data_IF_730523189293
#
_entry.id   IF_730523189293
#
_cell.length_a   1.000
_cell.length_b   1.000
_cell.length_c   1.000
_cell.angle_alpha   90.00
_cell.angle_beta   90.00
_cell.angle_gamma   90.00
#
_symmetry.space_group_name_H-M   'P 1'
#
loop_
_entity.id
_entity.type
_entity.pdbx_description
1 polymer ?
#
# COMPACT_ATOMS: atom_id res chain seq x y z
N UNK A 1 -27.07 48.56 10.71
CA UNK A 1 -27.39 47.51 10.80
C UNK A 1 -26.76 46.10 9.80
N UNK A 2 -25.49 46.67 9.30
CA UNK A 2 -25.24 45.47 8.39
C UNK A 2 -23.74 45.13 8.79
N UNK A 3 -23.48 44.71 9.67
CA UNK A 3 -22.06 43.56 10.09
C UNK A 3 -22.61 42.16 10.30
N UNK A 4 -23.30 42.21 11.19
CA UNK A 4 -23.00 41.05 12.42
C UNK A 4 -24.22 39.77 11.79
N UNK A 5 -24.89 39.89 10.55
CA UNK A 5 -25.22 38.48 9.80
C UNK A 5 -23.95 37.88 8.91
N UNK A 6 -22.54 38.79 8.65
CA UNK A 6 -22.02 38.42 7.99
C UNK A 6 -20.91 37.36 7.93
N UNK A 7 -20.49 37.90 9.57
CA UNK A 7 -19.60 37.28 10.59
C UNK A 7 -20.03 36.01 10.81
N UNK A 8 -21.58 36.08 11.33
CA UNK A 8 -22.34 34.65 10.86
C UNK A 8 -21.87 33.36 10.26
N UNK A 9 -22.60 33.52 9.29
CA UNK A 9 -22.31 33.00 7.83
C UNK A 9 -20.79 32.08 7.63
N UNK A 10 -19.80 33.08 7.42
CA UNK A 10 -18.54 33.10 7.81
C UNK A 10 -17.99 31.67 8.74
N UNK A 11 -18.57 32.53 10.19
CA UNK A 11 -17.98 31.26 10.47
C UNK A 11 -18.89 29.75 10.57
N UNK A 12 -20.13 29.88 10.15
CA UNK A 12 -20.46 28.77 9.87
C UNK A 12 -20.19 27.42 8.77
N UNK A 13 -19.53 28.41 7.71
CA UNK A 13 -19.16 27.83 6.63
C UNK A 13 -17.37 27.12 7.05
N UNK A 14 -16.65 27.77 7.74
CA UNK A 14 -15.56 27.18 8.66
C UNK A 14 -15.83 26.67 9.11
N UNK A 15 -16.67 26.06 10.13
CA UNK A 15 -16.96 25.06 11.10
C UNK A 15 -17.66 23.56 10.12
N UNK A 16 -18.31 24.40 8.80
CA UNK A 16 -18.95 23.10 7.89
C UNK A 16 -17.64 22.48 7.31
N UNK A 17 -16.69 23.30 6.57
CA UNK A 17 -15.46 22.37 6.35
C UNK A 17 -14.91 22.41 7.42
N UNK A 18 -14.39 22.23 8.59
CA UNK A 18 -13.86 21.44 9.92
C UNK A 18 -14.68 20.10 10.28
N UNK A 19 -15.95 20.42 10.24
CA UNK A 19 -16.56 19.15 10.45
C UNK A 19 -16.55 17.93 9.11
N UNK A 20 -16.50 18.48 7.75
CA UNK A 20 -16.28 17.50 6.62
C UNK A 20 -14.75 16.83 6.18
N UNK A 21 -13.91 18.17 6.80
CA UNK A 21 -12.75 17.75 6.97
C UNK A 21 -12.59 16.44 8.26
N UNK A 22 -12.85 16.76 8.99
CA UNK A 22 -13.53 15.62 10.26
C UNK A 22 -13.88 14.31 10.04
N UNK A 23 -14.68 14.68 9.20
CA UNK A 23 -15.65 12.86 8.21
C UNK A 23 -15.13 12.64 7.73
N UNK A 24 -14.16 13.80 7.15
CA UNK A 24 -13.30 12.80 5.97
C UNK A 24 -12.03 11.91 6.55
N UNK A 25 -11.65 12.28 7.52
CA UNK A 25 -10.67 11.38 8.65
C UNK A 25 -11.38 10.65 8.78
N UNK A 26 -12.77 10.47 9.60
CA UNK A 26 -13.22 9.34 10.13
C UNK A 26 -13.99 8.36 9.73
N UNK A 27 -13.74 8.42 8.18
CA UNK A 27 -14.21 7.91 6.86
C UNK A 27 -13.18 6.38 6.48
N UNK A 28 -12.08 7.10 6.88
CA UNK A 28 -10.79 6.30 6.47
C UNK A 28 -9.86 5.13 7.40
N UNK A 29 -10.76 5.02 8.63
CA UNK A 29 -10.15 3.81 9.79
C UNK A 29 -10.80 2.76 8.95
N UNK A 30 -10.02 2.22 7.78
CA UNK A 30 -10.21 0.58 7.68
C UNK A 30 -9.93 0.18 8.72
N UNK A 31 -10.94 -1.09 8.63
CA UNK A 31 -10.85 -2.58 10.12
C UNK A 31 -9.07 -3.00 9.81
N UNK A 32 -8.28 -2.98 10.94
CA UNK A 32 -6.52 -3.74 10.75
C UNK A 32 -7.40 -5.36 10.76
N UNK A 33 -6.73 -5.78 9.72
CA UNK A 33 -6.40 -7.33 9.74
C UNK A 33 -6.15 -8.26 10.74
N UNK A 34 -6.03 -9.11 11.17
CA UNK A 34 -4.92 -9.82 11.69
C UNK A 34 -3.98 -10.94 10.97
N UNK A 35 -2.76 -10.93 11.71
CA UNK A 35 -1.60 -11.94 11.10
C UNK A 35 -1.70 -12.96 10.71
N UNK A 36 -2.93 -13.84 10.80
CA UNK A 36 -3.27 -15.18 10.46
C UNK A 36 -3.93 -15.12 9.33
N UNK A 37 -4.41 -14.70 8.82
CA UNK A 37 -5.20 -14.31 7.44
C UNK A 37 -4.15 -14.76 6.08
N UNK A 38 -2.79 -13.86 6.53
CA UNK A 38 -1.96 -13.34 5.32
C UNK A 38 -0.48 -15.03 5.21
N UNK A 39 -0.86 -15.85 6.39
CA UNK A 39 0.04 -16.80 6.42
C UNK A 39 -1.20 -18.17 5.45
N UNK A 40 -2.40 -18.10 5.48
CA UNK A 40 -3.15 -18.69 5.09
C UNK A 40 -3.59 -18.37 3.51
N UNK A 41 -3.36 -17.19 2.89
CA UNK A 41 -3.14 -16.48 1.67
C UNK A 41 -2.07 -17.24 0.72
N UNK A 42 -0.79 -17.38 1.73
CA UNK A 42 0.18 -17.46 1.17
C UNK A 42 0.59 -18.78 0.96
N UNK A 43 -0.07 -20.25 1.38
CA UNK A 43 -0.18 -21.23 1.46
C UNK A 43 -1.43 -21.66 0.53
N UNK A 44 -2.25 -21.03 0.25
CA UNK A 44 -3.14 -20.78 -0.65
C UNK A 44 -2.59 -20.97 -2.49
N UNK A 45 -2.17 -19.29 -2.03
CA UNK A 45 -1.13 -19.08 -3.25
C UNK A 45 0.13 -19.98 -3.48
N UNK A 46 0.94 -20.35 -3.14
CA UNK A 46 1.85 -21.27 -3.49
C UNK A 46 1.07 -22.68 -3.62
N UNK A 47 0.03 -22.53 -3.21
CA UNK A 47 -0.44 -24.09 -4.40
C UNK A 47 -0.78 -23.86 -5.77
N UNK A 48 -1.09 -22.63 -5.63
CA UNK A 48 -1.30 -22.38 -7.50
C UNK A 48 -0.22 -21.57 -8.14
N UNK A 49 1.08 -21.54 -7.82
CA UNK A 49 2.54 -21.38 -8.23
C UNK A 49 2.79 -22.26 -9.39
N UNK A 50 3.22 -21.55 -10.66
CA UNK A 50 3.52 -21.75 -11.96
C UNK A 50 1.91 -22.44 -12.61
N UNK A 51 0.65 -22.25 -12.15
CA UNK A 51 -0.04 -22.07 -13.07
C UNK A 51 0.01 -20.75 -13.88
N UNK A 52 -0.58 -20.89 -15.44
CA UNK A 52 -0.41 -19.91 -16.39
C UNK A 52 -1.71 -18.80 -15.81
N UNK A 53 -1.32 -17.57 -16.18
CA UNK A 53 -2.48 -16.46 -16.20
C UNK A 53 -2.08 -15.56 -15.43
N UNK A 54 -2.88 -14.42 -15.65
CA UNK A 54 -2.15 -12.95 -14.76
C UNK A 54 -2.72 -13.00 -13.26
N UNK A 55 -1.57 -12.49 -12.52
CA UNK A 55 -2.12 -12.44 -11.24
C UNK A 55 -2.96 -11.36 -10.80
N UNK A 56 -3.37 -10.98 -9.73
CA UNK A 56 -4.66 -9.84 -9.13
C UNK A 56 -4.00 -8.51 -9.13
N UNK A 57 -2.69 -8.34 -9.27
CA UNK A 57 -1.86 -7.37 -9.38
C UNK A 57 -1.22 -6.83 -10.89
N UNK A 58 -1.41 -8.12 -11.48
CA UNK A 58 -1.52 -7.69 -13.56
C UNK A 58 -3.10 -7.16 -13.33
N UNK A 59 -4.08 -7.34 -12.94
CA UNK A 59 -5.27 -6.64 -12.99
C UNK A 59 -5.24 -5.16 -12.52
N UNK A 60 -4.36 -5.15 -11.52
CA UNK A 60 -4.29 -3.85 -10.73
C UNK A 60 -3.66 -2.76 -11.76
N UNK A 61 -2.46 -3.64 -12.42
CA UNK A 61 -1.59 -2.59 -13.34
C UNK A 61 -2.43 -2.23 -14.38
N UNK A 62 -3.56 -3.66 -15.19
CA UNK A 62 -4.13 -3.21 -16.59
C UNK A 62 -5.61 -2.39 -15.88
N UNK A 63 -5.64 -1.90 -14.77
CA UNK A 63 -7.21 -1.25 -14.13
C UNK A 63 -8.37 -2.11 -14.69
N UNK A 64 -7.68 -2.91 -14.49
CA UNK A 64 -9.48 -3.78 -14.64
C UNK A 64 -9.88 -4.18 -13.41
N UNK A 65 -9.14 -4.15 -12.19
CA UNK A 65 -10.16 -3.97 -10.99
C UNK A 65 -9.46 -2.54 -10.07
N UNK A 66 -10.30 -1.98 -9.73
CA UNK A 66 -9.75 -0.51 -8.74
C UNK A 66 -9.14 -0.67 -7.65
N UNK A 67 -8.16 0.08 -7.48
CA UNK A 67 -6.67 0.31 -6.15
C UNK A 67 -7.04 1.74 -6.30
N UNK A 68 -6.44 1.95 -5.16
CA UNK A 68 -6.27 3.27 -4.45
C UNK A 68 -4.54 3.56 -5.16
N UNK A 69 -4.21 3.80 -5.81
CA UNK A 69 -3.35 3.90 -6.46
C UNK A 69 -2.39 5.34 -5.92
N UNK A 70 -1.35 5.41 -4.98
CA UNK A 70 -0.51 6.55 -5.02
C UNK A 70 0.46 6.79 -5.36
N UNK A 71 0.85 5.86 -6.13
CA UNK A 71 2.60 6.66 -7.40
C UNK A 71 2.54 5.78 -8.65
N UNK A 72 2.38 5.87 -9.69
CA UNK A 72 2.47 5.50 -11.10
C UNK A 72 3.73 5.93 -11.58
N UNK A 73 4.39 5.29 -12.53
CA UNK A 73 5.30 5.37 -13.40
C UNK A 73 5.57 4.41 -14.64
N UNK A 74 6.51 4.22 -15.60
CA UNK A 74 6.72 3.44 -17.09
C UNK A 74 7.37 2.17 -16.37
N UNK A 75 7.62 2.01 -14.44
CA UNK A 75 8.14 1.00 -14.43
C UNK A 75 7.59 0.23 -13.48
N UNK A 76 7.20 1.13 -12.78
CA UNK A 76 6.28 -0.01 -11.14
C UNK A 76 4.73 1.10 -10.87
N UNK A 77 3.98 0.42 -9.96
CA UNK A 77 3.13 0.69 -9.48
C UNK A 77 3.06 1.33 -7.85
N UNK A 78 2.17 2.16 -7.00
CA UNK A 78 2.36 1.90 -5.73
C UNK A 78 0.42 2.32 -5.56
N UNK A 79 0.24 1.65 -4.36
CA UNK A 79 -1.25 1.16 -4.02
C UNK A 79 -1.19 0.77 -2.67
N UNK A 80 -2.47 1.58 -1.88
CA UNK A 80 -2.69 1.16 -1.19
C UNK A 80 -3.50 -0.65 -0.45
N UNK A 81 -2.76 -1.25 0.70
CA UNK A 81 -3.04 -2.50 0.47
C UNK A 81 -4.24 -2.49 1.07
N UNK A 82 -5.01 -3.88 0.60
CA UNK A 82 -6.12 -3.62 1.02
C UNK A 82 -7.17 -4.65 2.13
N UNK A 83 -6.21 -5.15 2.78
CA UNK A 83 -5.95 -5.99 3.97
C UNK A 83 -4.56 -5.21 4.83
N UNK A 84 -4.85 -3.77 5.58
CA UNK A 84 -3.78 -2.89 5.86
C UNK A 84 -3.11 -3.66 7.40
N UNK A 85 -2.31 -3.78 7.93
CA UNK A 85 -1.70 -4.20 8.93
C UNK A 85 -0.74 -3.02 9.72
N UNK A 86 -0.98 -1.87 9.07
CA UNK A 86 -0.51 -0.66 9.82
C UNK A 86 -1.73 0.51 9.39
N UNK A 87 -1.58 1.69 10.32
CA UNK A 87 -2.01 2.99 9.49
C UNK A 87 -1.64 3.59 8.33
N UNK A 88 -0.42 3.34 7.79
CA UNK A 88 -0.16 3.02 6.32
C UNK A 88 0.51 1.92 6.03
N UNK A 89 -0.27 1.45 5.02
CA UNK A 89 0.11 0.11 4.54
C UNK A 89 0.11 0.00 2.82
N UNK A 90 1.02 0.23 1.78
CA UNK A 90 1.17 0.27 0.81
C UNK A 90 1.66 -0.51 0.06
N UNK A 91 1.76 -0.84 -0.96
CA UNK A 91 2.35 -2.34 -1.89
C UNK A 91 3.21 -0.90 -3.22
N UNK A 92 4.63 -1.55 -3.20
CA UNK A 92 5.08 -1.36 -4.55
C UNK A 92 5.67 -2.16 -5.32
N UNK A 93 4.80 -2.23 -6.53
CA UNK A 93 5.01 -3.45 -7.24
C UNK A 93 5.46 -3.38 -8.77
N UNK A 94 6.20 -3.83 -9.42
CA UNK A 94 6.62 -3.69 -11.07
C UNK A 94 5.63 -3.77 -12.01
N UNK A 95 5.56 -3.31 -12.82
CA UNK A 95 5.19 -3.57 -14.13
C UNK A 95 5.27 -4.83 -14.88
N UNK A 96 6.50 -5.27 -14.83
CA UNK A 96 6.86 -7.21 -15.30
C UNK A 96 6.78 -7.38 -14.32
N UNK A 97 6.00 -8.73 -14.78
CA UNK A 97 5.41 -9.50 -14.00
C UNK A 97 6.31 -10.61 -13.09
N UNK A 98 7.87 -10.62 -12.62
CA UNK A 98 8.92 -11.00 -11.59
C UNK A 98 7.75 -11.85 -10.67
N UNK A 99 7.37 -12.78 -10.55
CA UNK A 99 6.97 -13.51 -9.64
C UNK A 99 7.26 -13.59 -8.16
N UNK A 100 8.23 -13.26 -7.88
CA UNK A 100 8.85 -13.42 -6.45
C UNK A 100 10.34 -12.79 -6.77
N UNK A 101 10.70 -12.60 -5.73
CA UNK A 101 12.30 -11.94 -5.48
C UNK A 101 13.63 -13.17 -5.80
N UNK A 102 13.44 -14.58 -5.34
CA UNK A 102 14.48 -15.68 -5.15
C UNK A 102 14.51 -15.82 -7.47
N UNK A 103 13.35 -15.25 -7.52
CA UNK A 103 13.53 -15.67 -9.77
C UNK A 103 13.72 -14.00 -10.39
N UNK A 104 13.95 -13.04 -9.44
CA UNK A 104 14.69 -11.97 -10.42
C UNK A 104 15.94 -11.99 -10.42
N UNK A 105 16.47 -11.63 -11.90
CA UNK A 105 17.51 -11.66 -12.71
C UNK A 105 18.85 -10.63 -11.85
N UNK A 106 20.07 -10.91 -12.37
CA UNK A 106 21.00 -9.68 -12.06
C UNK A 106 20.64 -8.52 -13.06
N UNK A 107 19.91 -8.64 -14.23
CA UNK A 107 19.60 -7.43 -15.12
C UNK A 107 18.45 -7.01 -14.35
N UNK A 108 17.58 -7.25 -13.65
CA UNK A 108 16.78 -6.69 -12.56
C UNK A 108 17.12 -5.69 -11.66
N UNK A 109 18.46 -5.45 -11.54
CA UNK A 109 19.05 -5.02 -10.45
C UNK A 109 18.89 -3.60 -10.50
N UNK A 110 18.53 -2.78 -11.56
CA UNK A 110 18.15 -1.07 -11.33
C UNK A 110 16.90 -0.97 -11.36
N UNK A 111 15.91 -2.14 -11.61
CA UNK A 111 14.23 -1.94 -11.44
C UNK A 111 14.50 -2.06 -9.82
N UNK A 112 14.78 -3.00 -9.30
CA UNK A 112 14.91 -3.60 -7.74
C UNK A 112 15.26 -2.05 -7.25
N UNK A 113 16.42 -1.53 -7.19
CA UNK A 113 16.74 -0.07 -6.87
C UNK A 113 15.98 0.82 -7.10
N UNK A 114 15.49 0.85 -8.05
CA UNK A 114 14.16 2.13 -8.66
C UNK A 114 12.92 1.60 -7.82
N UNK A 115 12.55 0.46 -6.96
CA UNK A 115 11.44 -0.11 -6.46
C UNK A 115 11.70 0.45 -4.65
N UNK A 116 12.70 0.28 -4.45
CA UNK A 116 13.19 0.90 -2.98
C UNK A 116 13.14 2.10 -3.39
N UNK A 117 13.66 2.93 -3.99
CA UNK A 117 13.47 4.15 -4.01
C UNK A 117 12.24 5.26 -3.94
N UNK A 118 11.27 4.40 -4.85
CA UNK A 118 10.16 5.00 -5.26
C UNK A 118 9.57 4.38 -4.01
N UNK A 119 9.07 3.06 -3.02
CA UNK A 119 9.05 2.83 -1.79
C UNK A 119 9.58 4.30 -0.76
N UNK A 120 10.58 4.69 -0.65
CA UNK A 120 11.25 5.98 0.26
C UNK A 120 10.26 7.15 0.09
N UNK A 121 10.33 7.12 -1.33
CA UNK A 121 9.70 8.67 -1.73
C UNK A 121 8.24 8.61 -1.09
N UNK A 122 7.53 7.24 -1.75
CA UNK A 122 5.90 7.44 -1.32
C UNK A 122 5.57 7.55 0.11
N UNK A 123 6.72 7.08 0.97
CA UNK A 123 6.74 6.70 2.73
C UNK A 123 7.46 8.31 2.41
N UNK A 124 7.92 8.70 2.27
CA UNK A 124 7.86 10.61 2.25
C UNK A 124 6.56 11.29 2.37
N UNK A 125 6.03 10.89 1.28
CA UNK A 125 4.98 11.40 0.42
C UNK A 125 3.63 11.23 1.80
N UNK A 126 3.09 10.14 2.21
CA UNK A 126 2.59 9.22 3.45
C UNK A 126 2.75 9.71 5.17
N UNK A 127 3.74 11.23 4.78
CA UNK A 127 4.18 11.71 6.21
C UNK A 127 4.50 10.31 7.22
N UNK A 128 5.74 9.31 6.55
CA UNK A 128 6.19 8.15 7.65
C UNK A 128 7.90 9.14 8.18
N UNK A 129 8.06 10.05 8.95
CA UNK A 129 9.04 10.85 9.43
C UNK A 129 9.26 10.03 10.41
N UNK A 130 8.76 9.21 11.56
CA UNK A 130 9.21 8.75 12.39
C UNK A 130 9.91 7.25 11.94
N UNK A 131 9.96 6.95 10.52
CA UNK A 131 10.40 5.72 10.19
C UNK A 131 9.49 4.65 9.80
N UNK A 132 9.58 3.54 9.27
CA UNK A 132 8.47 2.77 8.61
C UNK A 132 9.66 1.28 8.46
N UNK A 133 8.69 0.48 8.40
CA UNK A 133 9.38 -0.96 7.70
C UNK A 133 9.24 -1.46 6.39
N UNK A 134 10.29 -1.82 5.44
CA UNK A 134 10.08 -2.81 4.15
C UNK A 134 10.00 -4.03 4.23
N UNK A 135 9.41 -4.54 3.67
CA UNK A 135 8.88 -6.23 3.52
C UNK A 135 8.69 -6.57 2.31
N UNK A 136 9.69 -7.81 2.01
CA UNK A 136 9.52 -8.46 0.58
C UNK A 136 9.61 -9.97 1.19
N UNK A 137 8.44 -9.94 0.60
CA UNK A 137 7.96 -11.63 1.13
C UNK A 137 8.35 -13.07 0.24
N UNK A 138 9.06 -13.99 0.38
CA UNK A 138 9.34 -14.62 -0.33
C UNK A 138 8.42 -16.34 -0.08
N UNK A 139 7.82 -16.45 -1.63
CA UNK A 139 7.04 -17.96 -1.08
C UNK A 139 6.05 -18.42 0.26
N UNK A 140 5.97 -19.88 0.66
CA UNK A 140 5.20 -20.08 1.42
C UNK A 140 5.53 -19.46 2.79
N UNK A 141 7.02 -19.64 3.44
CA UNK A 141 7.68 -19.09 4.65
C UNK A 141 7.46 -17.45 5.01
N UNK A 142 8.06 -17.49 3.77
CA UNK A 142 7.63 -16.16 3.50
C UNK A 142 6.30 -15.32 3.90
N UNK A 143 5.79 -16.31 3.75
CA UNK A 143 3.85 -15.49 3.71
C UNK A 143 3.81 -14.55 2.35
N UNK A 144 4.48 -14.89 1.27
CA UNK A 144 3.65 -14.64 -0.49
C UNK A 144 2.70 -14.65 -0.28
N UNK A 145 1.19 -14.11 -0.45
CA UNK A 145 0.19 -13.92 -1.05
C UNK A 145 -0.18 -14.22 -2.39
N UNK A 146 0.76 -13.22 -2.95
CA UNK A 146 0.88 -12.67 -4.67
C UNK A 146 1.70 -13.20 -5.40
N UNK A 147 2.13 -13.63 -5.91
CA UNK A 147 3.16 -13.87 -6.71
C UNK A 147 3.64 -13.28 -8.10
N UNK A 148 3.48 -12.53 -7.85
CA UNK A 148 3.98 -11.03 -8.24
C UNK A 148 4.73 -10.10 -7.43
N UNK A 149 6.27 -9.70 -7.89
CA UNK A 149 7.22 -9.05 -6.56
C UNK A 149 6.32 -8.09 -6.09
N UNK A 150 6.35 -7.60 -4.82
CA UNK A 150 5.83 -6.76 -4.14
C UNK A 150 6.42 -6.41 -2.73
N UNK A 151 6.75 -5.20 -2.74
CA UNK A 151 7.38 -4.66 -1.56
C UNK A 151 6.07 -3.87 -0.66
N UNK A 152 5.93 -4.58 0.57
CA UNK A 152 5.14 -4.07 1.93
C UNK A 152 6.16 -2.47 2.36
N UNK A 153 5.53 -1.47 2.62
CA UNK A 153 5.69 -0.19 3.39
C UNK A 153 4.67 -0.21 4.47
N UNK A 154 5.07 -0.47 5.84
CA UNK A 154 4.09 -0.02 6.70
C UNK A 154 4.70 0.46 7.83
N UNK A 155 3.75 1.59 8.14
CA UNK A 155 4.12 3.07 8.76
C UNK A 155 3.17 3.26 9.86
N UNK A 156 3.29 4.63 10.23
CA UNK A 156 2.65 5.20 11.43
C UNK A 156 1.90 4.07 12.81
N UNK A 157 2.77 3.59 13.49
CA UNK A 157 3.00 2.78 14.25
C UNK A 157 4.22 2.47 14.93
N UNK A 158 4.91 2.09 15.81
CA UNK A 158 5.80 1.27 16.22
C UNK A 158 5.63 -0.02 15.63
N UNK A 159 6.88 -0.33 14.92
CA UNK A 159 7.09 -1.64 14.49
C UNK A 159 7.52 -2.37 15.63
N UNK A 160 6.89 -3.90 15.77
CA UNK A 160 7.81 -4.64 16.80
C UNK A 160 8.71 -5.63 15.99
N UNK A 161 9.24 -6.51 17.39
CA UNK A 161 10.64 -7.54 16.85
C UNK A 161 10.04 -8.84 17.67
N UNK A 162 9.97 -9.31 17.05
CA UNK A 162 11.04 -9.99 15.34
C UNK A 162 9.78 -9.08 14.38
N UNK A 163 10.12 -9.13 13.05
CA UNK A 163 9.18 -8.84 11.86
C UNK A 163 8.40 -9.58 11.62
N UNK A 164 7.77 -11.10 11.76
CA UNK A 164 6.67 -12.14 12.01
C UNK A 164 5.97 -12.02 13.11
#
# INVERSE_FOLDING_TARGET
ECDRSRLGLAASLLEKRRKAVIKKKKKTHRSLRTKSDEVKLAEEASKRYGSPGPTIFSKVIDKSIPADIIYEDDKCLAFRDISPQAPVHFLVIPRVPIPRISTAKDDDAELLGHLLVVAKNVAKQESLSEGYRVVINDGKHGSQSVYHLHIHVLGGRQMKWPPG
#
